data_IF_577509573791
#
_entry.id   IF_577509573791
#
_cell.length_a   1.000
_cell.length_b   1.000
_cell.length_c   1.000
_cell.angle_alpha   90.00
_cell.angle_beta   90.00
_cell.angle_gamma   90.00
#
_symmetry.space_group_name_H-M   'P 1'
#
loop_
_entity.id
_entity.type
_entity.pdbx_description
1 polymer ?
#
# COMPACT_ATOMS: atom_id res chain seq x y z
N UNK A 1 -56.19 14.38 -22.40
CA UNK A 1 -55.16 13.75 -21.88
C UNK A 1 -53.67 14.72 -21.90
N UNK A 2 -54.01 14.84 -20.51
CA UNK A 2 -52.93 16.49 -20.58
C UNK A 2 -51.42 16.31 -20.39
N UNK A 3 -51.01 17.44 -21.28
CA UNK A 3 -49.71 17.45 -21.09
C UNK A 3 -48.58 18.05 -19.88
N UNK A 4 -49.18 18.36 -18.89
CA UNK A 4 -48.73 19.06 -18.00
C UNK A 4 -48.22 18.18 -16.47
N UNK A 5 -48.35 17.29 -16.96
CA UNK A 5 -47.75 16.14 -16.18
C UNK A 5 -46.26 15.72 -15.78
N UNK A 6 -45.56 16.21 -16.88
CA UNK A 6 -44.46 15.72 -17.48
C UNK A 6 -42.92 16.25 -17.09
N UNK A 7 -43.36 17.38 -16.56
CA UNK A 7 -42.31 18.04 -15.89
C UNK A 7 -42.00 18.59 -14.40
N UNK A 8 -42.58 18.18 -13.61
CA UNK A 8 -42.43 17.55 -12.19
C UNK A 8 -41.36 16.56 -11.76
N UNK A 9 -40.74 15.95 -12.79
CA UNK A 9 -39.53 14.88 -12.50
C UNK A 9 -38.31 15.15 -12.35
N UNK A 10 -37.70 16.10 -12.93
CA UNK A 10 -36.41 16.87 -13.62
C UNK A 10 -35.60 17.22 -12.57
N UNK A 11 -36.39 18.11 -11.47
CA UNK A 11 -35.68 19.31 -10.65
C UNK A 11 -35.27 19.27 -9.86
N UNK A 12 -35.20 17.20 -8.98
CA UNK A 12 -34.33 16.75 -7.89
C UNK A 12 -33.08 16.60 -7.90
N UNK A 13 -32.47 16.39 -9.56
CA UNK A 13 -31.39 15.49 -9.36
C UNK A 13 -29.86 16.46 -9.35
N UNK A 14 -29.91 17.93 -9.00
CA UNK A 14 -28.60 18.83 -9.07
C UNK A 14 -28.34 19.50 -7.78
N UNK A 15 -28.63 18.56 -6.88
CA UNK A 15 -27.87 19.24 -5.37
C UNK A 15 -26.70 18.18 -4.73
N UNK A 16 -26.06 17.10 -5.23
CA UNK A 16 -25.01 16.70 -5.11
C UNK A 16 -23.98 17.66 -5.23
N UNK A 17 -23.78 18.82 -4.06
CA UNK A 17 -22.97 19.22 -3.70
C UNK A 17 -21.44 18.80 -4.14
N UNK A 18 -20.55 18.82 -5.26
CA UNK A 18 -18.87 18.05 -4.92
C UNK A 18 -18.13 18.76 -4.02
N UNK A 19 -18.09 18.95 -2.86
CA UNK A 19 -17.17 18.82 -1.87
C UNK A 19 -16.42 18.11 -2.54
N UNK A 20 -15.24 19.12 -2.80
CA UNK A 20 -14.19 18.22 -2.92
C UNK A 20 -13.44 17.49 -1.61
N UNK A 21 -13.72 16.57 -1.17
CA UNK A 21 -13.40 16.18 0.60
C UNK A 21 -11.90 15.92 0.09
N UNK A 22 -11.07 17.22 0.30
CA UNK A 22 -9.52 17.25 0.84
C UNK A 22 -9.71 16.55 2.03
N UNK A 23 -8.77 14.70 2.24
CA UNK A 23 -8.72 14.64 3.36
C UNK A 23 -8.14 15.42 4.50
N UNK A 24 -8.29 15.67 5.23
CA UNK A 24 -7.85 16.27 6.42
C UNK A 24 -6.77 15.93 7.07
N UNK A 25 -5.30 16.56 7.24
CA UNK A 25 -3.81 15.99 7.82
C UNK A 25 -4.40 14.88 8.82
N UNK A 26 -3.81 13.80 8.80
CA UNK A 26 -3.84 13.16 9.81
C UNK A 26 -2.50 13.40 10.72
N UNK A 27 -2.09 13.04 12.08
CA UNK A 27 -1.01 12.99 13.20
C UNK A 27 -0.48 11.77 13.34
N UNK A 28 0.89 11.38 13.00
CA UNK A 28 1.12 10.31 12.79
C UNK A 28 3.06 10.41 13.86
N UNK A 29 2.66 9.04 14.91
CA UNK A 29 4.26 9.28 14.77
C UNK A 29 4.90 7.09 15.23
N UNK A 30 6.23 7.29 15.25
CA UNK A 30 6.24 5.77 15.25
C UNK A 30 6.29 5.72 16.85
N UNK A 31 6.15 4.39 17.40
CA UNK A 31 5.75 4.21 18.85
C UNK A 31 6.77 2.84 19.27
N UNK A 32 7.07 2.60 17.59
CA UNK A 32 8.13 1.28 17.83
C UNK A 32 8.54 0.32 17.08
N UNK A 33 9.54 -0.56 16.70
CA UNK A 33 9.67 -1.55 15.78
C UNK A 33 9.00 -2.68 15.68
N UNK A 34 8.21 -3.63 14.77
CA UNK A 34 7.80 -4.85 15.30
C UNK A 34 8.79 -5.78 14.02
N UNK A 35 8.23 -6.34 13.18
CA UNK A 35 9.07 -7.55 12.33
C UNK A 35 10.42 -7.06 11.74
N UNK A 36 11.54 -6.90 11.55
CA UNK A 36 12.48 -6.48 11.07
C UNK A 36 14.10 -6.95 11.38
N UNK A 37 15.24 -6.39 11.24
CA UNK A 37 16.27 -6.43 11.35
C UNK A 37 17.43 -5.18 11.06
N UNK A 38 18.30 -4.94 11.61
CA UNK A 38 19.27 -4.21 11.65
C UNK A 38 19.92 -4.25 9.91
N UNK A 39 20.24 -3.88 9.06
CA UNK A 39 20.64 -4.13 7.62
C UNK A 39 22.22 -4.53 7.75
N UNK A 40 23.08 -3.97 8.74
CA UNK A 40 24.33 -4.36 9.01
C UNK A 40 25.28 -3.28 7.86
N UNK A 41 24.91 -2.30 7.26
CA UNK A 41 25.31 -1.47 6.80
C UNK A 41 24.44 -1.02 5.59
N UNK A 42 24.17 -0.01 4.94
CA UNK A 42 23.33 0.58 3.50
C UNK A 42 24.02 1.76 3.25
N UNK A 43 24.29 2.58 2.13
CA UNK A 43 23.88 3.77 2.53
C UNK A 43 22.64 4.07 1.00
N UNK A 44 21.89 5.09 2.06
CA UNK A 44 20.53 5.50 1.20
C UNK A 44 20.46 6.70 1.03
N UNK A 45 19.50 7.33 0.53
CA UNK A 45 19.47 9.18 -0.15
C UNK A 45 19.61 9.97 1.24
N UNK A 46 18.58 9.39 2.44
CA UNK A 46 18.94 10.15 3.41
C UNK A 46 20.27 10.42 4.33
N UNK A 47 21.70 9.42 4.17
CA UNK A 47 22.71 9.65 4.35
C UNK A 47 23.99 9.40 3.25
N UNK A 48 24.69 10.51 3.26
CA UNK A 48 25.72 10.15 1.92
C UNK A 48 26.77 9.34 2.53
N UNK A 49 26.93 8.60 3.80
CA UNK A 49 27.77 7.48 4.06
C UNK A 49 26.93 6.19 5.01
N UNK A 50 27.65 4.98 4.91
CA UNK A 50 26.91 4.15 5.05
C UNK A 50 26.44 4.15 6.91
N UNK A 51 25.22 3.49 7.17
CA UNK A 51 24.31 3.51 8.08
C UNK A 51 24.11 2.38 8.65
N UNK A 52 23.69 1.81 9.65
CA UNK A 52 23.27 0.74 9.92
C UNK A 52 21.71 0.71 10.42
N UNK A 53 20.91 0.88 9.11
CA UNK A 53 19.71 1.02 9.26
C UNK A 53 18.36 -0.07 9.97
N UNK A 54 17.50 0.54 10.29
CA UNK A 54 16.32 -1.35 10.68
C UNK A 54 15.77 -1.20 9.53
N UNK A 55 15.74 -2.38 8.85
CA UNK A 55 14.82 -2.19 7.70
C UNK A 55 13.66 -3.80 8.41
N UNK A 56 12.04 -3.47 8.19
CA UNK A 56 11.08 -3.59 8.52
C UNK A 56 10.33 -3.18 8.95
N UNK A 57 9.36 -3.86 9.44
CA UNK A 57 7.56 -2.94 9.92
C UNK A 57 8.11 -2.20 11.12
N UNK A 58 7.31 -1.26 10.99
CA UNK A 58 6.97 -0.16 11.96
C UNK A 58 5.93 -0.10 12.88
N UNK A 59 5.62 0.21 14.01
CA UNK A 59 4.27 0.33 14.58
C UNK A 59 4.19 1.93 14.65
N UNK A 60 3.31 2.26 14.24
CA UNK A 60 2.75 3.74 14.35
C UNK A 60 1.28 3.77 14.69
N UNK A 61 1.02 5.37 15.75
CA UNK A 61 0.14 5.33 16.59
C UNK A 61 -0.55 6.69 14.99
N UNK A 62 -1.91 6.94 14.83
CA UNK A 62 -2.68 7.46 13.80
C UNK A 62 -3.27 8.51 15.21
N UNK A 63 -3.16 9.67 15.35
CA UNK A 63 -4.39 10.20 15.75
C UNK A 63 -4.68 9.89 17.45
N UNK A 64 -3.36 9.44 18.17
CA UNK A 64 -3.54 9.06 19.38
C UNK A 64 -4.23 7.59 19.34
N UNK A 65 -5.07 7.14 18.65
CA UNK A 65 -6.53 6.23 18.13
C UNK A 65 -6.05 4.97 17.67
N UNK A 66 -5.56 4.88 16.30
CA UNK A 66 -5.17 3.98 16.09
C UNK A 66 -3.97 3.09 15.55
N UNK A 67 -3.81 2.06 16.25
CA UNK A 67 -1.82 1.59 15.92
C UNK A 67 -2.24 0.73 14.84
N UNK A 68 -1.30 1.07 13.84
CA UNK A 68 -0.87 0.36 12.34
C UNK A 68 0.47 -0.15 12.51
N UNK A 69 0.60 -1.73 11.70
CA UNK A 69 1.44 -2.11 10.92
C UNK A 69 2.08 -1.48 9.81
N UNK A 70 3.43 -0.72 9.60
CA UNK A 70 3.64 0.19 8.47
C UNK A 70 4.99 0.00 7.54
N UNK A 71 5.52 -0.34 6.77
CA UNK A 71 6.76 -0.19 6.24
C UNK A 71 7.14 1.50 5.62
N UNK A 72 8.30 1.83 5.72
CA UNK A 72 9.00 3.24 5.60
C UNK A 72 9.24 3.02 3.77
N UNK A 73 8.64 4.04 3.14
CA UNK A 73 8.88 3.98 1.55
C UNK A 73 9.80 5.33 0.98
N UNK A 74 10.27 6.15 2.04
CA UNK A 74 11.01 7.03 2.05
C UNK A 74 12.22 6.77 2.45
N UNK A 75 13.36 6.32 1.46
CA UNK A 75 14.70 6.44 2.35
C UNK A 75 15.11 7.56 2.08
N UNK A 76 15.20 8.88 2.01
CA UNK A 76 15.46 10.28 2.01
C UNK A 76 15.04 11.16 3.61
N UNK A 77 14.54 10.35 4.63
CA UNK A 77 13.98 11.26 5.51
C UNK A 77 13.60 9.79 6.57
N UNK A 78 13.83 11.09 8.00
CA UNK A 78 14.36 9.94 9.33
C UNK A 78 12.90 9.68 9.57
N UNK A 79 12.19 9.03 10.62
CA UNK A 79 11.15 8.57 11.44
C UNK A 79 10.87 9.66 12.59
N UNK A 80 10.11 9.88 12.87
CA UNK A 80 9.60 10.83 14.17
C UNK A 80 9.13 10.14 14.71
N UNK A 81 8.96 10.32 16.25
CA UNK A 81 8.55 9.82 17.58
C UNK A 81 7.29 10.97 18.55
N UNK A 82 7.43 11.92 17.46
CA UNK A 82 6.50 13.00 17.76
C UNK A 82 5.36 13.11 16.71
N UNK A 83 4.36 13.63 17.70
CA UNK A 83 3.19 13.73 16.32
C UNK A 83 3.60 14.34 15.19
N UNK A 84 3.58 14.45 13.33
CA UNK A 84 3.82 14.99 12.67
C UNK A 84 2.29 14.69 11.87
N UNK A 85 2.66 16.14 10.61
CA UNK A 85 1.50 16.07 9.98
C UNK A 85 1.71 15.00 8.70
N UNK A 86 0.80 14.37 8.33
CA UNK A 86 0.45 13.62 6.92
C UNK A 86 -0.53 13.58 6.13
N UNK A 87 -0.98 14.08 5.05
CA UNK A 87 -1.42 13.67 3.96
C UNK A 87 -1.32 11.83 3.36
N UNK A 88 -2.94 11.72 3.22
CA UNK A 88 -3.36 10.48 3.08
C UNK A 88 -3.39 10.04 1.28
N UNK A 89 -2.43 9.65 1.10
CA UNK A 89 -2.36 9.73 -0.60
C UNK A 89 -2.39 8.33 -1.54
N UNK A 90 -2.85 8.39 -2.72
CA UNK A 90 -2.72 7.06 -3.66
C UNK A 90 -1.16 6.85 -3.61
N UNK A 91 -1.18 5.35 -3.80
CA UNK A 91 0.05 4.92 -4.32
C UNK A 91 0.39 5.53 -5.91
N UNK A 92 -1.18 5.64 -6.35
CA UNK A 92 -0.70 6.19 -8.17
C UNK A 92 -0.40 7.40 -8.07
N UNK A 93 -1.25 8.27 -7.36
CA UNK A 93 -0.85 9.87 -7.22
C UNK A 93 0.65 10.59 -6.72
N UNK A 94 1.42 9.39 -5.70
CA UNK A 94 2.67 9.72 -5.60
C UNK A 94 3.50 8.77 -6.58
N UNK A 95 3.43 7.80 -6.68
CA UNK A 95 4.40 6.75 -7.54
C UNK A 95 4.15 7.02 -9.26
N UNK A 96 3.38 6.87 -9.69
CA UNK A 96 2.69 6.45 -10.79
C UNK A 96 2.38 5.09 -10.90
N UNK A 97 1.28 5.01 -11.94
CA UNK A 97 0.82 3.59 -12.22
C UNK A 97 1.57 2.66 -12.03
N UNK A 98 2.88 2.42 -13.05
CA UNK A 98 3.42 1.33 -13.22
C UNK A 98 3.89 1.21 -11.70
N UNK A 99 5.30 2.21 -11.28
CA UNK A 99 5.73 1.55 -9.44
C UNK A 99 4.50 1.62 -8.88
N UNK A 100 3.44 1.74 -9.22
CA UNK A 100 2.16 1.43 -7.72
C UNK A 100 1.98 -0.10 -8.09
N UNK A 101 1.82 -0.76 -8.86
CA UNK A 101 1.76 -1.47 -9.85
C UNK A 101 3.33 -2.95 -9.06
N UNK A 102 4.15 -2.59 -9.53
CA UNK A 102 5.05 -3.42 -9.00
C UNK A 102 5.09 -3.18 -7.27
N UNK A 103 4.84 -2.57 -6.80
CA UNK A 103 4.52 -2.00 -5.32
C UNK A 103 3.81 -2.91 -5.23
N UNK A 104 2.58 -2.73 -5.42
CA UNK A 104 1.02 -3.71 -5.13
C UNK A 104 1.29 -5.43 -5.51
N UNK A 105 1.83 -5.59 -6.18
CA UNK A 105 2.52 -7.06 -6.41
C UNK A 105 3.30 -7.76 -5.75
N UNK A 106 4.95 -6.90 -5.02
CA UNK A 106 5.29 -7.11 -4.05
C UNK A 106 4.66 -7.51 -2.55
N UNK A 107 3.71 -6.87 -2.53
CA UNK A 107 2.65 -6.75 -1.45
C UNK A 107 1.71 -7.69 -1.37
N UNK A 108 1.05 -8.32 -3.15
CA UNK A 108 0.27 -9.65 -3.09
C UNK A 108 1.11 -10.70 -2.56
N UNK A 109 2.37 -10.86 -3.29
CA UNK A 109 3.45 -11.81 -3.40
C UNK A 109 4.18 -12.05 -2.09
N UNK A 110 4.62 -11.16 -0.83
CA UNK A 110 5.54 -11.26 -0.12
C UNK A 110 4.98 -11.09 0.92
N UNK A 111 3.59 -9.58 1.04
CA UNK A 111 3.64 -9.10 2.65
C UNK A 111 3.15 -9.89 4.00
N UNK A 112 2.27 -10.94 3.29
CA UNK A 112 2.00 -12.22 4.70
C UNK A 112 3.35 -12.90 4.96
N UNK A 113 4.10 -12.81 4.66
CA UNK A 113 5.39 -13.43 5.07
C UNK A 113 6.11 -12.47 5.91
N UNK A 114 6.00 -11.46 5.98
CA UNK A 114 6.84 -10.48 7.14
C UNK A 114 6.05 -10.48 8.63
N UNK A 115 4.45 -10.86 8.64
CA UNK A 115 3.67 -11.04 9.52
C UNK A 115 4.03 -12.43 10.54
N UNK A 116 4.70 -13.13 10.17
CA UNK A 116 5.06 -14.35 10.99
C UNK A 116 5.87 -14.53 12.17
N UNK A 117 5.63 -14.74 13.02
CA UNK A 117 6.43 -14.95 14.15
C UNK A 117 7.85 -15.45 14.10
N UNK A 118 8.92 -14.94 15.05
CA UNK A 118 10.07 -15.33 15.27
C UNK A 118 11.25 -14.49 14.06
N UNK A 119 12.21 -15.58 13.63
CA UNK A 119 13.77 -15.00 12.69
C UNK A 119 12.74 -14.98 11.62
N UNK A 120 12.28 -16.10 11.09
CA UNK A 120 11.27 -16.08 9.73
C UNK A 120 10.94 -14.67 9.21
N UNK A 121 9.99 -14.37 9.97
CA UNK A 121 9.36 -13.05 9.97
C UNK A 121 9.86 -11.62 10.04
N UNK A 122 11.73 -12.01 10.85
CA UNK A 122 12.38 -10.83 10.85
C UNK A 122 12.72 -10.72 9.82
N UNK A 123 13.69 -12.07 9.24
CA UNK A 123 14.52 -11.76 7.90
C UNK A 123 12.79 -11.52 6.74
N UNK A 124 11.95 -12.04 6.39
CA UNK A 124 11.19 -11.48 5.45
C UNK A 124 10.45 -10.11 5.60
N UNK A 125 10.40 -9.56 6.65
CA UNK A 125 10.30 -7.84 6.89
C UNK A 125 11.25 -7.34 6.40
N UNK A 126 12.34 -7.41 6.80
CA UNK A 126 13.94 -6.76 6.60
C UNK A 126 14.05 -6.33 5.32
N UNK A 127 13.62 -7.71 4.60
CA UNK A 127 14.21 -8.23 3.24
C UNK A 127 13.25 -7.21 2.52
N UNK A 128 12.03 -7.80 2.80
CA UNK A 128 10.89 -6.58 2.14
C UNK A 128 10.75 -5.40 2.42
N UNK A 129 11.46 -5.06 2.95
CA UNK A 129 11.56 -2.84 3.24
C UNK A 129 13.02 -2.83 2.46
N UNK A 130 13.82 -3.90 2.45
CA UNK A 130 14.75 -2.93 0.90
C UNK A 130 14.37 -3.15 -0.06
N UNK A 131 13.41 -4.44 -0.71
CA UNK A 131 12.89 -4.82 -2.31
C UNK A 131 12.00 -3.80 -2.21
N UNK A 132 11.40 -3.06 -0.98
CA UNK A 132 10.20 -1.97 -1.69
C UNK A 132 10.96 -0.72 -2.00
N UNK A 133 12.11 -0.47 -0.69
CA UNK A 133 13.42 0.68 -1.26
C UNK A 133 13.63 0.74 -2.23
N UNK A 134 14.07 -0.37 -2.55
CA UNK A 134 14.83 -0.76 -4.60
C UNK A 134 13.81 -0.19 -5.33
N UNK A 135 12.80 -0.72 -5.34
CA UNK A 135 11.58 -0.47 -6.34
C UNK A 135 10.94 1.11 -6.43
N UNK A 136 10.99 1.73 -5.31
CA UNK A 136 10.78 3.23 -5.27
C UNK A 136 11.95 3.85 -5.70
N UNK A 137 13.37 3.50 -5.25
CA UNK A 137 14.66 4.26 -5.16
C UNK A 137 14.69 4.25 -6.84
N UNK A 138 14.26 2.92 -7.99
CA UNK A 138 14.75 2.97 -8.86
C UNK A 138 14.51 3.88 -10.03
N UNK A 139 15.24 4.10 -10.79
CA UNK A 139 14.66 5.38 -11.64
C UNK A 139 14.76 4.62 -13.24
N UNK A 140 14.88 3.64 -13.91
CA UNK A 140 14.70 2.97 -14.66
C UNK A 140 13.96 2.29 -14.90
N UNK A 141 12.48 2.72 -14.88
CA UNK A 141 11.10 2.12 -15.36
C UNK A 141 11.02 1.34 -17.08
N UNK A 142 11.81 1.05 -17.38
CA UNK A 142 11.58 0.55 -18.77
C UNK A 142 12.94 -0.03 -19.22
N UNK A 143 13.62 -0.59 -18.58
CA UNK A 143 14.87 -1.88 -18.66
C UNK A 143 13.86 -2.86 -18.39
N UNK A 144 14.07 -4.04 -19.64
CA UNK A 144 13.38 -5.50 -19.48
C UNK A 144 14.01 -5.97 -18.69
N UNK A 145 13.03 -6.32 -17.80
CA UNK A 145 13.61 -6.69 -16.09
C UNK A 145 13.95 -5.76 -15.37
N UNK A 146 13.38 -6.19 -13.82
CA UNK A 146 13.60 -5.11 -12.97
C UNK A 146 15.10 -5.21 -12.90
N UNK A 147 16.06 -3.97 -12.62
CA UNK A 147 17.02 -4.10 -12.62
C UNK A 147 18.12 -3.45 -11.34
N UNK A 148 17.46 -4.86 -10.23
CA UNK A 148 17.32 -4.86 -8.82
C UNK A 148 18.43 -5.00 -8.61
N UNK A 149 19.74 -4.29 -8.58
CA UNK A 149 21.12 -3.82 -8.58
C UNK A 149 20.97 -3.30 -7.79
N UNK A 150 21.31 -4.07 -6.19
CA UNK A 150 22.23 -3.35 -4.85
C UNK A 150 23.77 -3.07 -5.63
N UNK A 151 24.19 -3.01 -6.78
CA UNK A 151 24.90 -2.21 -7.43
C UNK A 151 24.94 -0.62 -8.25
N UNK A 152 23.85 -0.64 -8.48
CA UNK A 152 23.47 0.46 -9.26
C UNK A 152 22.01 0.84 -8.85
N UNK A 153 21.69 1.77 -8.08
CA UNK A 153 20.29 1.96 -7.62
C UNK A 153 20.75 3.42 -6.51
N UNK A 154 19.81 4.16 -5.80
CA UNK A 154 20.07 4.65 -4.70
C UNK A 154 20.06 4.09 -3.44
N UNK A 155 19.96 2.78 -3.22
CA UNK A 155 20.07 1.49 -2.30
C UNK A 155 21.32 0.95 -2.33
N UNK A 156 22.20 1.35 -1.43
CA UNK A 156 23.68 0.65 -2.42
C UNK A 156 24.03 -0.50 -0.81
N UNK A 157 24.18 -1.18 -1.35
CA UNK A 157 25.29 -2.40 -0.24
C UNK A 157 26.90 -2.05 -0.10
N UNK A 158 27.23 -2.06 1.43
CA UNK A 158 28.20 -1.57 1.22
C UNK A 158 29.42 -3.15 2.10
N UNK A 159 30.47 -3.37 2.59
CA UNK A 159 31.06 -4.24 3.08
C UNK A 159 30.35 -4.05 4.56
N UNK A 160 29.97 -5.89 5.19
CA UNK A 160 28.75 -5.83 6.36
C UNK A 160 27.55 -5.54 6.24
N UNK A 161 26.93 -5.57 4.99
CA UNK A 161 25.56 -5.43 4.69
C UNK A 161 25.48 -6.87 4.86
N UNK A 162 23.76 -7.39 5.09
CA UNK A 162 23.95 -8.61 5.34
C UNK A 162 23.32 -9.64 4.50
N UNK A 163 24.19 -10.58 4.04
CA UNK A 163 23.33 -11.61 3.02
C UNK A 163 21.90 -11.90 2.94
N UNK A 164 21.79 -12.20 4.12
CA UNK A 164 20.55 -12.84 3.99
C UNK A 164 19.44 -11.69 3.69
N UNK A 165 19.62 -11.12 4.47
CA UNK A 165 18.13 -9.86 3.36
C UNK A 165 18.50 -9.52 2.67
N UNK A 166 19.66 -9.60 1.64
CA UNK A 166 19.78 -9.49 0.20
C UNK A 166 19.41 -10.65 -0.61
N UNK A 167 19.31 -11.60 -0.28
CA UNK A 167 19.05 -12.94 -0.54
C UNK A 167 17.75 -12.54 -1.05
N UNK A 168 16.99 -12.55 0.26
CA UNK A 168 15.51 -12.19 0.74
C UNK A 168 15.19 -11.52 -0.25
N UNK A 169 15.36 -10.33 -0.13
CA UNK A 169 14.92 -9.16 -1.27
C UNK A 169 14.90 -9.31 -2.37
N UNK A 170 16.38 -9.94 -3.34
CA UNK A 170 16.05 -10.16 -4.43
C UNK A 170 15.30 -11.02 -4.70
N UNK A 171 14.89 -12.35 -4.14
CA UNK A 171 13.89 -13.47 -4.16
C UNK A 171 12.92 -12.60 -4.52
N UNK A 172 12.34 -11.64 -3.68
CA UNK A 172 11.20 -10.70 -3.69
C UNK A 172 10.74 -10.67 -4.88
N UNK A 173 11.82 -9.40 -5.34
CA UNK A 173 11.98 -8.82 -6.38
C UNK A 173 12.00 -9.29 -7.64
N UNK A 174 12.19 -11.16 -8.33
CA UNK A 174 12.37 -11.57 -9.04
C UNK A 174 11.14 -12.15 -9.13
N UNK A 175 10.01 -12.12 -8.26
CA UNK A 175 8.70 -12.63 -8.29
C UNK A 175 7.81 -11.74 -8.98
N UNK A 176 8.76 -10.02 -9.21
CA UNK A 176 7.31 -8.98 -9.76
C UNK A 176 7.94 -9.18 -11.17
N UNK A 177 6.81 -10.23 -11.84
CA UNK A 177 6.41 -10.62 -13.19
C UNK A 177 5.30 -9.91 -13.68
N UNK A 178 4.73 -9.20 -13.07
CA UNK A 178 3.24 -8.30 -13.78
C UNK A 178 1.89 -9.60 -13.16
N UNK A 179 2.33 -10.42 -12.79
CA UNK A 179 1.70 -11.93 -11.70
C UNK A 179 1.47 -11.73 -10.70
N UNK A 180 0.18 -11.18 -10.40
CA UNK A 180 -0.11 -10.60 -9.11
C UNK A 180 -0.43 -12.24 -8.16
N UNK A 181 0.12 -12.07 -6.78
CA UNK A 181 -0.45 -13.51 -5.83
C UNK A 181 -1.77 -13.60 -5.41
N UNK A 182 -2.02 -14.22 -4.66
CA UNK A 182 -3.31 -14.80 -4.40
C UNK A 182 -3.78 -13.23 -3.33
N UNK A 183 -3.33 -13.07 -2.88
CA UNK A 183 -3.65 -11.80 -1.47
C UNK A 183 -3.98 -10.80 -2.24
N UNK A 184 -5.41 -9.80 -2.24
CA UNK A 184 -5.18 -8.77 -2.24
C UNK A 184 -5.31 -7.63 -1.15
N UNK A 185 -4.54 -6.48 -1.25
CA UNK A 185 -4.40 -5.12 -0.48
C UNK A 185 -5.10 -4.01 -0.76
N UNK A 186 -5.82 -3.39 0.50
CA UNK A 186 -5.74 -1.92 0.47
C UNK A 186 -5.08 -0.35 0.96
N UNK A 187 -4.12 -0.06 0.49
CA UNK A 187 -3.59 0.60 0.60
C UNK A 187 -3.57 2.18 1.87
N UNK A 188 -2.90 2.81 2.11
CA UNK A 188 -2.84 4.19 2.78
C UNK A 188 -1.80 4.52 3.05
N UNK A 189 -1.30 5.40 2.28
CA UNK A 189 0.20 5.55 1.50
C UNK A 189 0.00 7.56 2.53
N UNK A 190 1.15 7.78 3.50
CA UNK A 190 0.73 8.86 4.18
C UNK A 190 2.16 9.79 4.03
N UNK A 191 1.96 11.11 3.36
CA UNK A 191 3.27 11.85 3.29
C UNK A 191 3.66 12.63 3.62
N UNK A 192 4.43 13.05 4.38
CA UNK A 192 4.94 14.13 5.08
C UNK A 192 6.13 15.00 4.24
N UNK A 193 5.75 15.86 4.09
CA UNK A 193 6.23 17.75 3.45
C UNK A 193 7.21 16.82 1.99
N UNK A 194 7.96 16.31 2.07
CA UNK A 194 9.48 16.13 0.95
C UNK A 194 9.29 14.40 0.55
N UNK A 195 8.50 13.78 0.02
CA UNK A 195 8.44 12.74 -0.44
C UNK A 195 9.13 12.39 -1.37
N UNK A 196 9.58 11.01 -1.37
CA UNK A 196 10.66 11.00 -2.74
C UNK A 196 11.86 11.95 -3.07
N UNK A 197 12.07 11.96 -1.96
CA UNK A 197 12.74 13.02 -2.08
C UNK A 197 12.96 14.79 -2.56
N UNK A 198 11.63 14.77 -3.38
CA UNK A 198 10.76 16.05 -3.77
C UNK A 198 10.14 16.64 -2.89
N UNK A 199 10.18 18.48 -2.61
CA UNK A 199 9.22 18.98 -1.66
C UNK A 199 10.19 19.69 -1.12
N UNK A 200 9.49 21.13 -1.03
CA UNK A 200 10.00 22.39 -0.69
C UNK A 200 10.24 22.97 0.90
N UNK A 201 9.28 21.65 1.64
CA UNK A 201 9.05 21.85 2.74
C UNK A 201 10.17 20.78 3.94
N UNK A 202 10.69 20.87 4.62
CA UNK A 202 11.53 19.66 5.26
C UNK A 202 10.31 18.68 5.82
N UNK A 203 10.29 17.16 5.55
CA UNK A 203 9.36 16.54 5.75
C UNK A 203 9.72 15.35 6.65
N UNK A 204 8.91 14.35 6.84
CA UNK A 204 9.28 12.89 7.82
C UNK A 204 9.44 11.65 6.46
N UNK A 205 9.53 10.77 7.09
CA UNK A 205 10.00 8.93 6.50
C UNK A 205 8.13 9.54 5.96
N UNK A 206 7.75 9.08 4.84
CA UNK A 206 6.77 8.58 4.35
C UNK A 206 6.07 7.12 4.56
N UNK A 207 5.33 6.88 5.07
CA UNK A 207 4.84 5.45 5.43
C UNK A 207 3.43 4.53 4.66
N UNK A 208 4.14 3.55 4.40
CA UNK A 208 2.95 2.76 3.63
C UNK A 208 2.09 1.67 4.27
N UNK A 209 0.76 2.04 4.38
CA UNK A 209 0.13 0.27 5.52
C UNK A 209 -0.79 -0.32 4.19
N UNK A 210 -0.87 -1.36 4.62
CA UNK A 210 -1.34 -2.19 3.70
C UNK A 210 -2.21 -3.01 4.59
N UNK A 211 -3.58 -2.56 4.61
CA UNK A 211 -5.06 -3.98 4.83
C UNK A 211 -5.76 -5.03 3.87
N UNK A 212 -5.51 -6.34 4.51
CA UNK A 212 -6.16 -7.26 3.95
C UNK A 212 -7.66 -7.01 3.26
N UNK A 213 -7.50 -7.04 1.64
CA UNK A 213 -9.32 -6.89 1.35
C UNK A 213 -9.66 -8.10 1.39
N UNK A 214 -10.28 -8.41 2.66
CA UNK A 214 -11.67 -9.71 2.20
C UNK A 214 -12.21 -9.82 0.86
N UNK A 215 -11.85 -11.25 0.56
CA UNK A 215 -12.11 -11.82 -0.86
C UNK A 215 -13.98 -11.41 -0.94
N UNK A 216 -14.32 -11.47 -1.66
CA UNK A 216 -15.87 -11.20 -1.77
C UNK A 216 -16.25 -12.62 -1.87
N UNK A 217 -16.76 -12.99 -0.21
CA UNK A 217 -16.84 -14.02 0.18
C UNK A 217 -18.12 -15.16 -0.45
N UNK A 218 -17.51 -16.07 -0.94
CA UNK A 218 -18.63 -17.24 -1.31
C UNK A 218 -20.22 -16.65 -0.75
N UNK A 219 -19.93 -15.83 0.37
CA UNK A 219 -21.63 -15.32 0.84
C UNK A 219 -21.77 -14.49 -0.06
N UNK A 220 -21.46 -13.37 -0.63
CA UNK A 220 -21.67 -12.62 -1.50
C UNK A 220 -22.23 -13.01 -2.84
N UNK A 221 -21.50 -13.90 -3.41
CA UNK A 221 -22.06 -14.61 -4.67
C UNK A 221 -23.14 -15.84 -4.06
N UNK A 222 -23.64 -16.26 -3.22
CA UNK A 222 -24.23 -17.07 -3.14
C UNK A 222 -25.83 -16.42 -2.85
N UNK A 223 -25.50 -15.56 -1.98
CA UNK A 223 -26.87 -14.32 -1.87
C UNK A 223 -27.07 -13.82 -2.76
N UNK A 224 -26.56 -13.52 -3.73
CA UNK A 224 -26.50 -13.28 -5.01
C UNK A 224 -27.36 -14.16 -6.19
N UNK A 225 -27.01 -15.30 -6.22
CA UNK A 225 -27.13 -16.56 -6.61
C UNK A 225 -28.73 -16.81 -6.01
N UNK A 226 -28.93 -17.22 -4.79
CA UNK A 226 -30.16 -17.36 -3.87
C UNK A 226 -30.64 -16.41 -4.11
N UNK A 227 -30.91 -15.48 -4.31
CA UNK A 227 -31.54 -13.82 -4.52
C UNK A 227 -32.18 -13.92 -5.92
N UNK A 228 -31.68 -13.97 -6.84
CA UNK A 228 -31.93 -13.83 -8.18
C UNK A 228 -32.65 -15.52 -8.37
N UNK A 229 -32.53 -16.60 -7.91
CA UNK A 229 -33.58 -17.71 -7.85
C UNK A 229 -34.71 -17.60 -7.19
N UNK A 230 -34.50 -16.99 -6.14
CA UNK A 230 -35.85 -16.24 -4.96
C UNK A 230 -37.14 -15.08 -6.55
N UNK A 231 -36.37 -14.53 -6.73
CA UNK A 231 -36.77 -14.16 -8.05
C UNK A 231 -37.59 -14.22 -9.10
N UNK A 232 -36.92 -15.21 -9.43
CA UNK A 232 -37.47 -16.21 -10.89
C UNK A 232 -38.76 -17.13 -10.38
N UNK A 233 -38.59 -17.69 -8.95
CA UNK A 233 -39.20 -18.40 -8.01
C UNK A 233 -40.43 -17.42 -8.40
N UNK A 234 -40.60 -16.48 -7.53
CA UNK A 234 -41.57 -15.27 -7.34
C UNK A 234 -42.61 -15.29 -8.99
N UNK A 235 -41.85 -14.50 -10.23
CA UNK A 235 -42.31 -14.70 -11.27
C UNK A 235 -43.00 -15.74 -11.70
N UNK A 236 -42.75 -17.02 -11.41
CA UNK A 236 -43.40 -18.35 -12.16
C UNK A 236 -45.07 -18.53 -11.49
N UNK A 237 -44.97 -18.08 -10.02
CA UNK A 237 -45.78 -18.31 -9.23
C UNK A 237 -47.38 -16.94 -9.82
N UNK A 238 -46.85 -16.05 -10.17
CA UNK A 238 -47.81 -15.12 -10.80
C UNK A 238 -48.44 -15.38 -11.86
N UNK A 239 -48.36 -16.47 -13.18
CA UNK A 239 -49.01 -16.86 -14.33
C UNK A 239 -49.66 -18.07 -13.87
N UNK A 240 -49.93 -18.86 -12.47
CA UNK A 240 -50.92 -19.71 -12.47
C UNK A 240 -51.99 -19.65 -11.61
N UNK A 241 -52.05 -18.10 -11.13
CA UNK A 241 -53.32 -18.03 -10.22
C UNK A 241 -54.53 -17.10 -10.55
N UNK A 242 -54.65 -17.58 -12.16
CA UNK A 242 -55.82 -16.61 -12.86
C UNK A 242 -56.51 -18.18 -13.51
N UNK A 243 -56.85 -18.87 -12.63
CA UNK A 243 -58.28 -19.70 -12.87
C UNK A 243 -59.36 -19.71 -12.01
#
# INVERSE_FOLDING_TARGET
MNSKLKHCLIAAALALATGSASAAPVLIKETGLANGLATGGLILPVSSTAQNYWAGLQTLLIDETRSVLAFCVDPWEWSSNLNQSYVTNTLDSVFGSEKASFIRELYSESYSSTLLPGSTGNLNAAGFQVALWEIIADDNLHAPGLQTSLANGLVRKVNGTSNDILQTAQAMLTRIDGIFGQESYSFELFTSGRSLGQGSSAGYQDFLVASRVPEPGMLGLMAGALGSLALVGWRRRRTCRSE
#
